data_IF_336323469463
#
_entry.id   IF_336323469463
#
_cell.length_a   1.000
_cell.length_b   1.000
_cell.length_c   1.000
_cell.angle_alpha   90.00
_cell.angle_beta   90.00
_cell.angle_gamma   90.00
#
_symmetry.space_group_name_H-M   'P 1'
#
loop_
_entity.id
_entity.type
_entity.pdbx_description
1 polymer ?
#
# COMPACT_ATOMS: atom_id res chain seq x y z
N UNK A 1 8.02 45.18 3.14
CA UNK A 1 8.26 44.21 4.65
C UNK A 1 6.96 44.32 5.49
N UNK A 2 6.41 43.17 4.43
CA UNK A 2 5.12 42.64 4.96
C UNK A 2 4.78 40.93 3.77
N UNK A 3 5.10 40.07 4.66
CA UNK A 3 5.13 38.68 4.27
C UNK A 3 5.39 37.62 5.03
N UNK A 4 6.02 37.55 6.41
CA UNK A 4 6.03 36.58 7.07
C UNK A 4 5.21 36.09 7.76
N UNK A 5 4.17 36.73 8.56
CA UNK A 5 3.15 36.66 9.60
C UNK A 5 1.81 35.74 9.22
N UNK A 6 1.68 35.39 7.85
CA UNK A 6 0.86 34.90 7.68
C UNK A 6 0.85 33.15 7.32
N UNK A 7 2.07 32.37 7.89
CA UNK A 7 2.31 31.14 7.81
C UNK A 7 2.47 30.49 8.81
N UNK A 8 2.89 31.68 10.20
CA UNK A 8 2.44 30.82 11.74
C UNK A 8 1.12 30.46 11.98
N UNK A 9 0.78 29.19 11.23
CA UNK A 9 -0.43 28.36 11.77
C UNK A 9 -0.32 28.20 13.20
N UNK A 10 -0.80 28.72 14.59
CA UNK A 10 -0.65 27.76 16.04
C UNK A 10 -0.41 26.87 15.96
N UNK A 11 -0.46 25.82 14.75
CA UNK A 11 -0.47 24.45 14.86
C UNK A 11 0.59 23.81 14.92
N UNK A 12 1.85 24.41 14.53
CA UNK A 12 3.34 24.30 13.95
C UNK A 12 3.89 23.59 15.52
N UNK A 13 3.66 24.82 16.38
CA UNK A 13 4.82 24.83 17.78
C UNK A 13 4.03 23.90 18.51
N UNK A 14 2.72 23.18 18.83
CA UNK A 14 2.30 22.00 19.03
C UNK A 14 3.03 20.66 18.78
N UNK A 15 3.57 20.65 17.65
CA UNK A 15 3.82 19.44 16.81
C UNK A 15 5.49 18.95 17.26
N UNK A 16 5.98 19.61 17.88
CA UNK A 16 7.19 20.07 17.91
C UNK A 16 8.05 18.81 18.92
N UNK A 17 6.69 18.28 19.95
CA UNK A 17 7.31 16.95 21.38
C UNK A 17 7.24 15.66 19.87
N UNK A 18 7.77 15.11 19.55
CA UNK A 18 7.31 13.78 18.77
C UNK A 18 7.43 12.83 20.14
N UNK A 19 6.33 12.67 20.41
CA UNK A 19 5.55 11.64 21.00
C UNK A 19 5.21 10.27 20.51
N UNK A 20 6.27 9.40 20.64
CA UNK A 20 6.47 7.90 20.35
C UNK A 20 5.26 7.48 21.04
N UNK A 21 4.44 6.79 20.62
CA UNK A 21 3.92 5.91 21.65
C UNK A 21 4.27 4.44 21.65
N UNK A 22 4.61 4.15 22.93
CA UNK A 22 5.48 2.63 23.20
C UNK A 22 4.28 1.78 22.92
N UNK A 23 5.30 0.82 22.18
CA UNK A 23 4.53 -0.41 21.43
C UNK A 23 3.53 -1.10 22.33
N UNK A 24 3.78 -1.08 23.34
CA UNK A 24 2.70 -1.66 24.49
C UNK A 24 1.47 -1.04 24.79
N UNK A 25 1.09 0.59 24.40
CA UNK A 25 0.47 0.98 24.60
C UNK A 25 -0.98 1.11 23.05
N UNK A 26 -0.29 0.88 21.69
CA UNK A 26 -0.70 0.82 20.44
C UNK A 26 -2.26 0.14 20.43
N UNK A 27 -2.55 -0.90 21.14
CA UNK A 27 -4.25 -1.22 21.83
C UNK A 27 -4.54 -0.71 22.15
N UNK A 28 -4.43 -0.39 23.13
CA UNK A 28 -4.80 0.28 24.21
C UNK A 28 -5.44 2.00 23.52
N UNK A 29 -4.61 2.92 22.98
CA UNK A 29 -4.76 3.75 22.15
C UNK A 29 -5.94 3.60 20.76
N UNK A 30 -5.55 2.55 20.34
CA UNK A 30 -6.33 2.25 19.05
C UNK A 30 -7.92 1.94 19.59
N UNK A 31 -8.17 0.90 20.82
CA UNK A 31 -9.21 0.52 21.23
C UNK A 31 -10.05 1.86 21.71
N UNK A 32 -9.51 2.97 22.15
CA UNK A 32 -10.38 4.40 22.12
C UNK A 32 -10.47 5.35 21.36
N UNK A 33 -10.17 4.73 20.43
CA UNK A 33 -10.78 5.86 18.73
C UNK A 33 -12.17 5.40 18.70
N UNK A 34 -12.72 6.17 18.49
CA UNK A 34 -14.10 5.99 17.32
C UNK A 34 -13.99 4.78 16.98
N UNK A 35 -15.51 4.11 16.83
CA UNK A 35 -15.19 2.66 15.91
C UNK A 35 -14.93 2.95 14.36
N UNK A 36 -15.72 4.25 14.03
CA UNK A 36 -15.59 3.98 12.18
C UNK A 36 -13.48 3.77 12.32
N UNK A 37 -12.66 4.72 12.72
CA UNK A 37 -11.79 5.17 12.70
C UNK A 37 -10.68 4.02 12.94
N UNK A 38 -10.57 3.28 13.73
CA UNK A 38 -10.46 2.13 14.46
C UNK A 38 -10.56 1.23 13.43
N UNK A 39 -11.70 0.42 12.98
CA UNK A 39 -12.10 -0.14 11.55
C UNK A 39 -11.45 0.15 10.26
N UNK A 40 -11.11 1.67 10.51
CA UNK A 40 -10.42 1.87 8.81
C UNK A 40 -8.81 1.65 9.06
N UNK A 41 -8.29 2.07 10.41
CA UNK A 41 -6.67 1.64 10.80
C UNK A 41 -6.66 0.28 10.75
N UNK A 42 -7.69 -0.67 11.21
CA UNK A 42 -6.99 -2.02 11.22
C UNK A 42 -7.25 -2.40 9.38
N UNK A 43 -8.48 -1.99 8.48
CA UNK A 43 -9.03 -2.73 7.70
C UNK A 43 -8.28 -2.12 6.51
N UNK A 44 -8.44 -0.54 6.57
CA UNK A 44 -7.63 0.19 5.64
C UNK A 44 -6.72 -0.80 4.71
N UNK A 45 -5.51 -1.25 4.62
CA UNK A 45 -4.50 -2.18 4.31
C UNK A 45 -4.88 -3.13 3.54
N UNK A 46 -6.32 -3.79 4.21
CA UNK A 46 -6.68 -5.16 3.27
C UNK A 46 -7.21 -4.44 2.09
N UNK A 47 -7.90 -3.31 2.68
CA UNK A 47 -8.51 -2.71 1.19
C UNK A 47 -7.71 -2.46 -0.05
N UNK A 48 -6.33 -2.04 0.25
CA UNK A 48 -5.36 -1.41 -0.81
C UNK A 48 -4.98 -2.78 -1.43
N UNK A 49 -4.56 -4.00 -0.70
CA UNK A 49 -4.36 -5.67 -0.74
C UNK A 49 -5.18 -6.40 -1.66
N UNK A 50 -6.67 -5.90 -1.20
CA UNK A 50 -7.36 -6.71 -2.24
C UNK A 50 -7.21 -6.54 -3.13
N UNK A 51 -7.42 -4.63 -4.02
CA UNK A 51 -7.54 -4.42 -5.48
C UNK A 51 -5.91 -4.72 -6.01
N UNK A 52 -5.00 -5.01 -5.20
CA UNK A 52 -3.53 -5.42 -5.74
C UNK A 52 -3.59 -7.03 -6.02
N UNK A 53 -4.50 -7.69 -5.38
CA UNK A 53 -4.55 -9.17 -5.98
C UNK A 53 -5.19 -9.74 -6.95
N UNK A 54 -6.48 -8.18 -7.17
CA UNK A 54 -7.58 -8.37 -8.08
C UNK A 54 -6.80 -7.89 -9.50
N UNK A 55 -5.59 -7.36 -9.15
CA UNK A 55 -5.29 -6.72 -10.67
C UNK A 55 -3.66 -7.85 -11.33
N UNK A 56 -3.42 -8.29 -9.75
CA UNK A 56 -2.64 -9.61 -10.16
C UNK A 56 -3.39 -10.96 -10.66
N UNK A 57 -4.85 -11.11 -10.62
CA UNK A 57 -5.53 -12.02 -11.22
C UNK A 57 -6.24 -11.68 -12.62
N UNK A 58 -6.15 -10.11 -12.70
CA UNK A 58 -6.39 -9.66 -14.23
C UNK A 58 -5.56 -9.86 -15.24
N UNK A 59 -4.02 -9.06 -14.45
CA UNK A 59 -2.54 -9.61 -15.51
C UNK A 59 -2.61 -10.57 -15.31
N UNK A 60 -2.54 -12.10 -15.07
CA UNK A 60 -2.56 -13.46 -15.00
C UNK A 60 -3.26 -13.90 -16.00
N UNK A 61 -4.82 -13.35 -16.06
CA UNK A 61 -5.49 -13.85 -17.16
C UNK A 61 -4.88 -13.19 -18.32
N UNK A 62 -4.74 -11.92 -18.46
CA UNK A 62 -4.07 -11.56 -19.59
C UNK A 62 -2.72 -11.99 -20.22
N UNK A 63 -1.69 -12.38 -19.22
CA UNK A 63 -1.12 -13.61 -19.48
C UNK A 63 -0.96 -14.49 -20.55
N UNK A 64 -1.92 -15.16 -19.66
CA UNK A 64 -2.27 -16.71 -20.15
C UNK A 64 -2.92 -16.34 -21.61
N UNK A 65 -3.75 -15.57 -21.48
CA UNK A 65 -4.35 -15.20 -22.70
C UNK A 65 -3.33 -15.02 -24.08
N UNK A 66 -1.86 -14.73 -23.68
CA UNK A 66 -1.30 -13.81 -24.95
C UNK A 66 -0.35 -15.07 -25.40
N UNK A 67 0.40 -16.22 -24.04
CA UNK A 67 0.87 -16.96 -23.79
C UNK A 67 0.08 -18.73 -24.30
N UNK A 68 -0.85 -18.61 -24.61
CA UNK A 68 -1.90 -19.68 -24.81
C UNK A 68 -1.48 -20.59 -23.40
N UNK A 69 -1.59 -20.07 -22.50
CA UNK A 69 -1.11 -20.87 -21.31
C UNK A 69 -3.13 -21.39 -20.58
N UNK A 70 -3.25 -22.77 -20.85
CA UNK A 70 -4.71 -23.41 -20.04
C UNK A 70 -4.21 -24.11 -18.38
N UNK A 71 -3.02 -24.98 -18.86
CA UNK A 71 -2.86 -25.27 -17.59
C UNK A 71 -2.74 -24.88 -16.18
N UNK A 72 -2.84 -25.26 -15.00
CA UNK A 72 -2.01 -24.59 -13.46
C UNK A 72 -2.72 -23.31 -13.03
N UNK A 73 -4.41 -23.64 -13.24
CA UNK A 73 -5.36 -22.71 -13.66
C UNK A 73 -5.74 -22.47 -11.96
N UNK A 74 -6.16 -23.15 -11.52
CA UNK A 74 -6.22 -22.85 -9.86
C UNK A 74 -5.13 -22.65 -8.82
N UNK A 75 -3.95 -22.97 -9.53
CA UNK A 75 -2.89 -23.04 -8.72
C UNK A 75 -2.22 -21.62 -9.08
N UNK A 76 -2.23 -20.60 -10.04
CA UNK A 76 -1.65 -19.63 -10.43
C UNK A 76 -2.58 -18.67 -10.14
N UNK A 77 -4.11 -19.20 -9.59
CA UNK A 77 -5.49 -17.97 -9.13
C UNK A 77 -4.62 -18.05 -7.38
N UNK A 78 -4.40 -19.14 -7.24
CA UNK A 78 -4.67 -19.17 -6.04
C UNK A 78 -3.07 -18.69 -5.85
N UNK A 79 -1.84 -18.38 -6.00
CA UNK A 79 -0.89 -17.79 -5.88
C UNK A 79 -0.93 -16.58 -6.53
N UNK A 80 -1.17 -15.75 -7.42
CA UNK A 80 -1.18 -14.39 -7.57
C UNK A 80 -2.60 -14.08 -6.70
N UNK A 81 -3.22 -14.54 -5.80
CA UNK A 81 -4.54 -14.17 -4.97
C UNK A 81 -3.70 -13.65 -3.69
N UNK A 82 -2.82 -14.51 -3.31
CA UNK A 82 -2.15 -14.66 -1.79
C UNK A 82 -0.92 -13.66 -1.73
N UNK A 83 -0.21 -13.89 -2.88
CA UNK A 83 0.95 -13.54 -2.45
C UNK A 83 1.09 -11.99 -2.78
N UNK A 84 0.89 -11.39 -3.55
CA UNK A 84 0.15 -9.60 -3.94
C UNK A 84 -0.73 -8.89 -2.89
N UNK A 85 -1.44 -9.99 -2.09
CA UNK A 85 -2.66 -9.98 -1.36
C UNK A 85 -1.64 -9.63 0.22
N UNK A 86 -0.87 -10.54 0.77
CA UNK A 86 -0.29 -10.29 1.99
C UNK A 86 1.31 -9.56 1.57
N UNK A 87 2.14 -9.48 0.40
CA UNK A 87 3.10 -8.42 0.77
C UNK A 87 2.87 -7.10 0.60
N UNK A 88 1.67 -6.67 0.25
CA UNK A 88 0.72 -5.46 0.10
C UNK A 88 0.76 -5.09 1.11
N UNK A 89 -0.02 -5.77 2.26
CA UNK A 89 -0.48 -5.56 3.39
C UNK A 89 0.83 -5.83 4.48
N UNK A 90 2.17 -6.37 4.08
CA UNK A 90 2.96 -6.01 4.90
C UNK A 90 3.72 -5.58 4.70
N UNK A 91 4.31 -4.70 3.54
CA UNK A 91 4.78 -3.22 2.78
C UNK A 91 4.42 -2.29 3.84
N UNK A 92 2.76 -1.95 3.25
CA UNK A 92 2.03 -1.08 3.93
C UNK A 92 2.00 -0.87 5.29
N UNK A 93 2.02 -1.72 5.81
CA UNK A 93 2.57 -1.67 7.43
C UNK A 93 3.75 -1.66 7.64
N UNK A 94 4.66 -1.89 7.29
CA UNK A 94 6.15 -1.43 7.79
C UNK A 94 6.87 -0.28 7.34
N UNK A 95 6.06 0.23 6.23
CA UNK A 95 6.63 1.45 5.56
C UNK A 95 5.62 2.87 5.92
N UNK A 96 4.17 2.91 6.03
CA UNK A 96 3.37 3.76 6.24
C UNK A 96 2.94 3.59 7.93
N UNK A 97 2.22 1.98 8.54
CA UNK A 97 1.79 2.17 9.52
C UNK A 97 2.42 2.57 11.08
N UNK A 98 3.65 1.46 10.84
CA UNK A 98 5.03 1.52 11.80
C UNK A 98 5.43 2.47 12.26
N UNK A 99 6.12 3.25 10.86
CA UNK A 99 6.55 5.08 10.92
C UNK A 99 5.96 5.72 11.30
N UNK A 100 4.79 5.79 11.23
CA UNK A 100 3.30 6.53 11.95
C UNK A 100 3.85 6.15 13.61
N UNK A 101 3.20 5.23 13.85
CA UNK A 101 3.38 5.00 15.49
C UNK A 101 4.40 5.26 15.90
N UNK A 102 5.52 4.75 15.67
CA UNK A 102 6.71 5.49 16.00
C UNK A 102 7.40 6.47 16.35
N UNK A 103 6.40 7.70 15.49
CA UNK A 103 6.43 8.89 15.37
C UNK A 103 7.79 9.49 14.16
N UNK A 104 8.01 8.47 13.75
CA UNK A 104 9.21 8.88 12.34
C UNK A 104 8.45 9.11 11.30
N UNK A 105 7.52 9.47 11.40
CA UNK A 105 6.55 9.92 9.77
C UNK A 105 5.72 10.66 10.50
N UNK A 106 5.74 12.36 10.60
CA UNK A 106 5.12 13.10 11.05
C UNK A 106 4.55 14.37 10.80
N UNK A 107 4.91 14.18 9.32
CA UNK A 107 4.31 14.64 7.89
C UNK A 107 3.16 14.38 7.01
N UNK A 108 2.08 15.40 6.66
CA UNK A 108 0.97 14.69 5.91
C UNK A 108 1.18 14.35 4.71
N UNK A 109 2.22 14.73 4.08
CA UNK A 109 2.59 14.84 2.80
C UNK A 109 3.14 13.57 2.93
N UNK A 110 4.70 13.23 3.94
CA UNK A 110 5.33 12.29 3.72
C UNK A 110 4.34 11.16 3.51
N UNK A 111 3.48 11.21 4.76
CA UNK A 111 2.33 9.87 4.74
C UNK A 111 1.25 9.73 3.87
N UNK A 112 1.14 10.46 2.54
CA UNK A 112 0.43 11.01 1.60
C UNK A 112 1.51 10.11 0.39
N UNK A 113 2.50 10.61 0.42
CA UNK A 113 3.83 9.97 -0.76
C UNK A 113 4.13 8.98 -0.08
N UNK A 114 4.38 8.05 0.84
CA UNK A 114 4.72 6.90 1.16
C UNK A 114 3.22 5.84 0.98
N UNK A 115 2.08 6.49 0.86
CA UNK A 115 0.79 5.87 0.77
C UNK A 115 0.60 5.46 -0.91
N UNK A 116 0.98 6.65 -1.54
CA UNK A 116 0.69 6.73 -2.86
C UNK A 116 2.20 5.52 -3.33
N UNK A 117 3.21 5.59 -2.99
CA UNK A 117 4.15 5.06 -3.25
C UNK A 117 4.17 3.16 -3.22
N UNK A 118 3.50 3.02 -2.13
CA UNK A 118 3.12 1.78 -2.34
C UNK A 118 1.83 1.29 -3.19
N UNK A 119 1.09 2.64 -2.89
CA UNK A 119 -0.25 1.83 -4.21
C UNK A 119 0.32 1.45 -5.40
N UNK A 120 1.14 2.49 -5.63
CA UNK A 120 1.52 2.12 -7.07
C UNK A 120 2.80 1.00 -7.52
N UNK A 121 3.41 0.80 -6.64
CA UNK A 121 4.55 -0.06 -6.64
C UNK A 121 4.79 -1.80 -6.35
N UNK A 122 3.47 -1.89 -5.09
CA UNK A 122 2.73 -2.72 -4.40
C UNK A 122 1.99 -2.80 -5.16
N UNK A 123 0.75 -1.96 -5.33
CA UNK A 123 -0.73 -2.60 -5.59
C UNK A 123 -0.37 -2.52 -7.18
N UNK A 124 0.26 -2.07 -7.94
CA UNK A 124 0.27 -1.84 -9.61
C UNK A 124 1.16 -2.48 -10.27
N UNK A 125 2.91 -2.31 -9.73
CA UNK A 125 3.75 -2.56 -10.47
C UNK A 125 3.95 -4.20 -10.26
N UNK A 126 4.18 -4.54 -9.09
CA UNK A 126 4.47 -5.77 -8.78
C UNK A 126 3.47 -7.04 -9.17
N UNK A 127 2.25 -6.64 -9.66
CA UNK A 127 1.37 -7.79 -9.66
C UNK A 127 1.60 -7.96 -10.93
N UNK A 128 1.84 -7.05 -11.66
CA UNK A 128 2.08 -7.05 -13.03
C UNK A 128 3.22 -8.02 -13.59
N UNK A 129 3.71 -7.39 -12.81
CA UNK A 129 5.70 -8.30 -13.22
C UNK A 129 5.82 -9.60 -12.63
N UNK A 130 5.28 -9.76 -11.28
CA UNK A 130 5.42 -11.17 -10.28
C UNK A 130 4.66 -11.98 -11.91
N UNK A 131 3.37 -11.49 -12.40
CA UNK A 131 2.64 -12.58 -13.32
C UNK A 131 3.37 -13.38 -14.84
N UNK A 132 4.30 -12.17 -15.11
CA UNK A 132 5.00 -12.51 -16.03
C UNK A 132 5.58 -13.56 -15.83
N UNK A 133 7.13 -13.70 -15.15
CA UNK A 133 8.21 -14.89 -15.03
C UNK A 133 7.00 -16.38 -14.94
N UNK A 134 5.49 -15.95 -14.11
CA UNK A 134 5.12 -16.50 -13.46
C UNK A 134 4.32 -17.94 -14.98
N UNK A 135 3.61 -16.72 -15.88
CA UNK A 135 3.19 -17.44 -17.03
C UNK A 135 4.43 -17.57 -18.55
N UNK A 136 5.15 -16.96 -17.82
CA UNK A 136 6.64 -17.59 -19.03
C UNK A 136 7.27 -19.30 -18.86
N UNK A 137 7.35 -19.11 -17.16
CA UNK A 137 7.48 -20.74 -16.98
C UNK A 137 6.65 -21.53 -17.13
N UNK A 138 5.71 -21.11 -17.06
CA UNK A 138 4.53 -22.46 -17.84
C UNK A 138 4.48 -22.64 -18.92
N UNK A 139 4.56 -21.51 -19.69
CA UNK A 139 4.70 -21.05 -21.48
C UNK A 139 6.23 -22.40 -21.59
N UNK A 140 6.99 -21.90 -20.90
CA UNK A 140 8.03 -22.93 -21.15
C UNK A 140 7.87 -24.32 -21.28
N UNK A 141 7.34 -24.75 -19.48
CA UNK A 141 7.26 -26.31 -19.52
C UNK A 141 5.99 -26.61 -20.19
N UNK A 142 5.04 -26.33 -20.90
CA UNK A 142 4.04 -27.20 -21.61
C UNK A 142 4.10 -26.48 -22.86
N UNK A 143 5.56 -25.87 -23.44
CA UNK A 143 5.32 -25.55 -24.75
C UNK A 143 4.17 -25.05 -25.38
N UNK A 144 3.25 -24.29 -25.16
CA UNK A 144 2.70 -23.61 -25.48
C UNK A 144 2.69 -22.40 -25.70
N UNK A 145 3.97 -21.63 -26.45
CA UNK A 145 4.24 -20.57 -27.27
C UNK A 145 5.74 -20.29 -27.83
N UNK A 146 5.97 -20.17 -28.82
CA UNK A 146 7.52 -19.84 -28.86
C UNK A 146 7.89 -18.74 -27.69
N UNK A 147 9.10 -18.92 -27.40
CA UNK A 147 10.06 -17.70 -26.48
C UNK A 147 11.09 -17.72 -27.29
N UNK A 148 11.47 -16.19 -26.67
CA UNK A 148 12.55 -15.45 -27.23
C UNK A 148 13.92 -15.74 -27.11
N UNK A 149 14.70 -15.99 -28.27
CA UNK A 149 16.07 -16.12 -28.04
C UNK A 149 16.80 -15.35 -27.14
N UNK A 150 17.61 -15.47 -26.08
CA UNK A 150 18.47 -15.03 -25.13
C UNK A 150 19.00 -13.63 -25.63
N UNK A 151 19.18 -13.00 -27.25
CA UNK A 151 19.27 -12.01 -27.38
C UNK A 151 18.38 -10.92 -27.54
N UNK A 152 17.45 -11.48 -28.17
CA UNK A 152 15.53 -10.30 -27.86
C UNK A 152 15.07 -10.50 -26.75
N UNK A 153 15.52 -11.21 -25.40
CA UNK A 153 14.30 -11.42 -24.75
C UNK A 153 13.35 -10.31 -23.69
N UNK A 154 14.81 -9.64 -23.39
CA UNK A 154 13.87 -8.03 -22.80
C UNK A 154 13.20 -7.42 -23.59
N UNK A 155 13.19 -7.22 -25.03
CA UNK A 155 12.44 -6.40 -25.88
C UNK A 155 11.11 -7.37 -25.82
N UNK A 156 11.33 -8.48 -25.94
CA UNK A 156 9.87 -9.33 -26.62
C UNK A 156 9.02 -9.30 -25.01
N UNK A 157 9.43 -9.23 -23.63
CA UNK A 157 9.00 -9.52 -22.68
C UNK A 157 8.07 -8.22 -22.71
N UNK A 158 9.26 -7.00 -22.46
CA UNK A 158 8.46 -5.35 -23.18
C UNK A 158 7.65 -5.45 -23.82
N UNK A 159 7.53 -5.98 -24.90
CA UNK A 159 6.51 -5.57 -26.03
C UNK A 159 5.29 -6.60 -25.83
N UNK A 160 5.35 -7.44 -24.86
CA UNK A 160 4.26 -8.50 -24.27
C UNK A 160 3.60 -8.04 -23.23
N UNK A 161 4.17 -6.94 -22.81
CA UNK A 161 3.42 -6.23 -21.38
C UNK A 161 3.02 -4.97 -21.57
N UNK A 162 3.38 -4.37 -22.80
CA UNK A 162 2.61 -2.80 -22.45
C UNK A 162 1.28 -2.80 -23.17
N UNK A 163 0.31 -3.88 -23.68
CA UNK A 163 -0.99 -3.89 -24.02
C UNK A 163 -1.76 -3.97 -22.58
N UNK A 164 -1.00 -5.14 -21.81
CA UNK A 164 -1.49 -5.25 -20.03
C UNK A 164 -1.33 -3.39 -19.58
N UNK A 165 -0.33 -3.07 -19.43
CA UNK A 165 -0.14 -1.65 -19.04
C UNK A 165 -0.80 -0.77 -19.69
N UNK A 166 -1.11 -0.50 -21.03
CA UNK A 166 -2.11 0.36 -21.19
C UNK A 166 -3.32 0.01 -20.61
N UNK A 167 -4.49 -1.35 -21.13
CA UNK A 167 -5.32 -1.76 -20.71
C UNK A 167 -5.63 -1.03 -18.77
N UNK A 168 -4.46 -1.19 -18.01
CA UNK A 168 -4.83 -1.04 -16.67
C UNK A 168 -3.90 0.19 -16.03
N UNK A 169 -4.09 1.41 -17.01
CA UNK A 169 -3.79 2.59 -16.52
C UNK A 169 -4.20 3.01 -15.95
N UNK A 170 -5.49 2.74 -15.56
CA UNK A 170 -6.59 3.62 -15.03
C UNK A 170 -6.57 3.19 -13.94
N UNK A 171 -6.46 1.79 -13.62
CA UNK A 171 -6.19 1.34 -12.34
C UNK A 171 -4.66 1.73 -11.33
N UNK A 172 -3.89 1.88 -12.00
CA UNK A 172 -2.45 2.30 -11.74
C UNK A 172 -3.19 3.74 -11.13
N UNK A 173 -4.13 4.76 -11.72
CA UNK A 173 -4.25 6.26 -11.07
C UNK A 173 -5.22 5.89 -9.63
N UNK A 174 -5.85 4.83 -9.73
CA UNK A 174 -6.80 4.55 -8.67
C UNK A 174 -6.18 4.46 -8.05
N UNK A 175 -4.78 2.93 -8.22
CA UNK A 175 -4.17 2.71 -6.71
C UNK A 175 -3.21 3.49 -5.85
N UNK A 176 -2.77 4.92 -7.25
CA UNK A 176 -1.92 5.62 -6.31
C UNK A 176 -3.05 6.92 -5.56
N UNK A 177 -4.36 6.95 -6.16
CA UNK A 177 -4.32 7.94 -5.25
C UNK A 177 -5.41 7.46 -4.14
N UNK A 178 -5.92 5.57 -4.27
CA UNK A 178 -6.30 5.19 -2.65
C UNK A 178 -5.24 5.52 -1.76
N UNK A 179 -3.75 4.77 -2.10
CA UNK A 179 -2.91 4.80 -1.79
C UNK A 179 -2.29 5.82 -0.88
N UNK A 180 -2.79 6.92 -1.29
CA UNK A 180 -2.88 8.59 -0.69
C UNK A 180 -3.84 8.83 0.16
N UNK A 181 -4.86 8.63 -0.21
CA UNK A 181 -5.80 8.45 0.35
C UNK A 181 -5.71 8.00 2.20
N UNK A 182 -5.65 6.60 1.32
CA UNK A 182 -4.95 5.89 3.16
C UNK A 182 -3.71 6.99 3.88
N UNK A 183 -2.82 7.09 3.14
CA UNK A 183 -2.04 7.62 3.61
C UNK A 183 -2.16 9.04 4.61
N UNK A 184 -3.16 9.97 3.98
CA UNK A 184 -3.59 11.00 4.66
C UNK A 184 -4.13 10.54 5.96
N UNK A 185 -5.46 9.53 5.90
CA UNK A 185 -6.18 8.84 6.47
C UNK A 185 -5.70 8.32 7.73
N UNK A 186 -4.42 7.97 7.66
CA UNK A 186 -3.78 7.25 8.68
C UNK A 186 -3.00 8.15 9.35
N UNK A 187 -2.72 9.38 8.29
CA UNK A 187 -1.69 10.54 9.59
C UNK A 187 -2.88 11.31 10.05
N UNK A 188 -4.25 11.34 9.64
CA UNK A 188 -5.18 12.00 10.75
C UNK A 188 -5.61 11.33 12.16
N UNK A 189 -5.99 9.84 11.32
CA UNK A 189 -5.79 8.92 12.81
C UNK A 189 -4.77 9.04 13.80
N UNK A 190 -3.76 8.63 13.27
CA UNK A 190 -2.66 9.10 13.99
C UNK A 190 -2.97 10.49 14.92
N UNK A 191 -2.85 11.33 14.37
CA UNK A 191 -3.11 12.67 15.32
C UNK A 191 -3.93 12.52 16.14
N UNK A 192 -5.37 12.06 15.86
CA UNK A 192 -6.25 11.84 16.85
C UNK A 192 -5.46 11.23 18.28
N UNK A 193 -4.97 9.86 18.03
CA UNK A 193 -4.30 9.61 19.02
C UNK A 193 -3.45 10.24 19.93
N UNK A 194 -2.02 10.93 19.64
CA UNK A 194 -1.66 11.51 19.98
C UNK A 194 -2.03 12.76 21.06
N UNK A 195 -3.27 12.67 20.31
CA UNK A 195 -3.93 14.20 20.98
C UNK A 195 -5.36 13.76 22.64
N UNK A 196 -4.93 12.33 22.67
CA UNK A 196 -5.47 11.62 23.63
C UNK A 196 -4.75 11.62 25.06
N UNK A 197 -5.51 11.74 25.89
CA UNK A 197 -4.91 11.30 27.56
C UNK A 197 -3.99 9.87 27.29
N UNK A 198 -2.68 10.09 27.75
CA UNK A 198 -1.67 8.35 28.14
C UNK A 198 -3.45 7.60 28.77
N UNK A 199 -3.16 6.22 28.24
CA UNK A 199 -3.74 5.25 29.02
C UNK A 199 -3.31 5.10 30.39
N UNK A 200 -3.99 5.20 31.24
CA UNK A 200 -3.46 4.98 32.79
C UNK A 200 -2.96 6.76 33.68
N UNK A 201 -3.51 7.71 32.78
CA UNK A 201 -3.08 9.07 33.82
C UNK A 201 -4.95 8.99 33.96
N UNK A 202 -5.40 9.47 34.77
CA UNK A 202 -6.52 10.31 35.11
C UNK A 202 -6.53 11.32 34.80
N UNK A 203 -7.93 11.96 34.22
CA UNK A 203 -8.17 13.67 33.68
C UNK A 203 -7.67 14.53 35.05
N UNK A 204 -7.32 13.82 36.60
CA UNK A 204 -7.55 14.88 37.82
C UNK A 204 -6.15 14.67 38.14
N UNK A 205 -5.24 14.54 37.60
CA UNK A 205 -3.65 14.61 38.27
C UNK A 205 -3.29 15.88 36.70
N UNK A 206 -3.97 16.48 36.18
CA UNK A 206 -3.72 18.02 35.70
C UNK A 206 -4.16 18.70 36.58
N UNK A 207 -4.91 18.78 37.38
CA UNK A 207 -5.56 19.74 38.26
C UNK A 207 -5.25 20.02 39.78
N UNK A 208 -4.30 19.88 39.64
CA UNK A 208 -3.18 21.24 40.58
C UNK A 208 -3.89 22.53 40.26
#
# INVERSE_FOLDING_TARGET
MAGKEFLDHPVEKKFSHSKKIPEANWQMMIERLPQRDQSFFLNGSFALALNSSLLALISNNSFRKILHVTQARYSTVAAMSVLPFTITTVVYEAIVKHPLMTGNLNCEICAMVRGGLVGAVMGFFYPIILALPLNALLATRYYTAPLPNKNNAVQFWVLLSKPIFKKLRFAALIQVAFGVYLGSRHHEIYLKMISMPEPGRDPEEIRE
#
